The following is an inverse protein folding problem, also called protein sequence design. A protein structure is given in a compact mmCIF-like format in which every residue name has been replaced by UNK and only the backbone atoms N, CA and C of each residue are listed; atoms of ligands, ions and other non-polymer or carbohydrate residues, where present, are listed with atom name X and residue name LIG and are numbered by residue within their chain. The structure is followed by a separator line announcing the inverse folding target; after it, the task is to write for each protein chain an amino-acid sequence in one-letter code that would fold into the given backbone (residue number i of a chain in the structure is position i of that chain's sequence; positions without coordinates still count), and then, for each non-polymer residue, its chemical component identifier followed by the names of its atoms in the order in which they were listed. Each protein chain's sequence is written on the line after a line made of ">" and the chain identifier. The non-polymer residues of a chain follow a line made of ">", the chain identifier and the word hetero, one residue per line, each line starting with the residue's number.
data_IF_926146347439
#
_entry.id   IF_926146347439
#
_cell.length_a   1.000
_cell.length_b   1.000
_cell.length_c   1.000
_cell.angle_alpha   90.00
_cell.angle_beta   90.00
_cell.angle_gamma   90.00
#
_symmetry.space_group_name_H-M   'P 1'
#
loop_
_entity.id
_entity.type
_entity.pdbx_description
1 polymer ?
#
# COMPACT_ATOMS: atom_id res chain seq x y z
N UNK A 1 26.99 -5.73 -2.15
CA UNK A 1 26.65 -5.18 -3.00
C UNK A 1 27.77 -4.29 -3.43
N UNK A 2 28.06 -4.16 -4.57
CA UNK A 2 29.14 -3.01 -5.06
C UNK A 2 28.49 -1.93 -5.92
N UNK A 3 28.98 -1.17 -5.93
CA UNK A 3 28.26 0.64 -6.82
C UNK A 3 27.68 0.31 -7.82
N UNK A 4 28.46 -0.72 -8.66
CA UNK A 4 27.35 -0.90 -10.16
C UNK A 4 26.83 -1.34 -10.04
N UNK A 5 25.97 -2.70 -8.88
CA UNK A 5 25.47 -3.42 -8.52
C UNK A 5 24.11 -2.24 -7.81
N UNK A 6 24.37 -1.32 -7.04
CA UNK A 6 23.66 -0.32 -6.97
C UNK A 6 22.80 0.54 -7.37
N UNK A 7 23.63 0.33 -8.59
CA UNK A 7 23.09 1.87 -9.37
C UNK A 7 22.12 1.56 -10.82
N UNK A 8 22.25 0.11 -10.90
CA UNK A 8 21.14 -0.75 -11.85
C UNK A 8 19.64 -0.61 -11.56
N UNK A 9 19.32 -0.38 -10.06
CA UNK A 9 18.27 0.19 -9.32
C UNK A 9 17.81 1.53 -9.06
N UNK A 10 17.96 2.48 -9.25
CA UNK A 10 18.50 3.64 -9.05
C UNK A 10 17.58 4.12 -9.88
N UNK A 11 16.58 4.99 -9.63
CA UNK A 11 15.86 5.98 -10.51
C UNK A 11 16.04 6.80 -10.33
N UNK A 12 17.32 7.79 -11.63
CA UNK A 12 17.80 8.91 -11.80
C UNK A 12 16.32 9.82 -12.07
N UNK A 13 15.26 9.64 -12.68
CA UNK A 13 14.74 11.06 -12.69
C UNK A 13 13.88 11.21 -11.62
N UNK A 14 14.25 10.00 -10.73
CA UNK A 14 13.40 10.61 -9.70
C UNK A 14 14.51 10.74 -8.73
N UNK A 15 15.73 10.63 -8.69
CA UNK A 15 16.34 11.56 -7.92
C UNK A 15 16.66 12.69 -8.37
N UNK A 16 16.39 13.19 -9.40
CA UNK A 16 16.74 14.51 -9.70
C UNK A 16 15.06 15.16 -9.72
N UNK A 17 14.17 14.69 -9.94
CA UNK A 17 12.69 15.59 -9.09
C UNK A 17 13.10 15.18 -7.52
N UNK A 18 13.46 14.51 -6.86
CA UNK A 18 13.64 14.79 -5.34
C UNK A 18 14.48 15.68 -4.78
N UNK A 19 15.75 16.05 -5.72
CA UNK A 19 17.09 16.40 -5.12
C UNK A 19 17.11 17.36 -3.96
N UNK A 20 16.20 18.06 -3.95
CA UNK A 20 16.57 18.82 -3.06
C UNK A 20 16.31 18.22 -1.23
N UNK A 21 15.11 17.35 -1.25
CA UNK A 21 14.84 16.67 -0.06
C UNK A 21 16.15 15.27 0.18
N UNK A 22 16.44 14.95 -0.92
CA UNK A 22 17.51 13.65 -1.30
C UNK A 22 18.75 14.69 -0.26
N UNK A 23 19.15 15.90 -0.58
CA UNK A 23 20.43 16.86 0.05
C UNK A 23 19.80 16.93 1.31
N UNK A 24 18.46 16.93 2.48
CA UNK A 24 18.63 17.04 3.82
C UNK A 24 18.72 15.75 4.04
N UNK A 25 17.90 14.55 3.69
CA UNK A 25 18.16 13.25 3.87
C UNK A 25 19.49 12.27 3.67
N UNK A 26 20.91 12.89 3.45
CA UNK A 26 21.77 12.57 3.49
C UNK A 26 22.04 10.65 3.11
N UNK A 27 22.15 10.32 2.35
CA UNK A 27 22.80 9.03 2.27
C UNK A 27 21.85 8.02 1.32
N UNK A 28 20.63 9.02 1.32
CA UNK A 28 19.59 7.80 0.59
C UNK A 28 19.53 8.18 -0.52
N UNK A 29 19.01 7.01 -1.83
CA UNK A 29 18.97 7.26 -3.26
C UNK A 29 17.54 7.06 -3.17
N UNK A 30 16.89 7.02 -4.90
CA UNK A 30 15.89 6.57 -5.37
C UNK A 30 15.49 5.37 -5.87
N UNK A 31 15.31 4.25 -5.04
CA UNK A 31 15.15 3.14 -5.90
C UNK A 31 13.96 2.95 -6.81
N UNK A 32 14.20 2.61 -7.62
CA UNK A 32 12.99 2.15 -8.73
C UNK A 32 12.36 0.70 -8.52
N UNK A 33 10.72 1.03 -8.72
CA UNK A 33 10.13 0.04 -8.14
C UNK A 33 8.86 -0.24 -9.55
N UNK A 34 8.21 -1.02 -9.83
CA UNK A 34 7.32 -1.20 -10.62
C UNK A 34 6.04 -0.49 -10.65
N UNK A 35 5.60 0.85 -11.76
CA UNK A 35 4.29 1.37 -10.99
C UNK A 35 3.09 0.95 -11.90
N UNK A 36 2.87 -0.35 -11.08
CA UNK A 36 1.36 -1.31 -11.57
C UNK A 36 0.39 -0.83 -10.27
N UNK A 37 0.66 0.20 -9.48
CA UNK A 37 -0.27 0.40 -8.79
C UNK A 37 -0.06 -0.17 -7.36
N UNK A 38 1.09 -1.31 -7.15
CA UNK A 38 1.56 -1.80 -6.24
C UNK A 38 2.88 -1.09 -5.43
N UNK A 39 2.95 -0.25 -5.85
CA UNK A 39 4.63 0.58 -6.08
C UNK A 39 4.81 1.08 -4.20
N UNK A 40 3.80 0.69 -3.20
CA UNK A 40 4.05 1.37 -2.19
C UNK A 40 3.91 -0.08 -1.57
N UNK A 41 4.27 -0.96 -1.76
CA UNK A 41 4.17 -2.67 -1.28
C UNK A 41 5.01 -3.84 -2.35
N UNK A 42 5.63 -2.86 -3.28
CA UNK A 42 7.44 -3.05 -3.60
C UNK A 42 7.99 -2.59 -3.56
N UNK A 43 8.08 -1.29 -2.91
CA UNK A 43 8.89 -0.60 -1.97
C UNK A 43 9.08 -1.02 -0.58
N UNK A 44 8.08 -1.34 -0.29
CA UNK A 44 8.46 -1.78 1.25
C UNK A 44 8.79 -3.26 1.56
N UNK A 45 8.24 -3.94 0.77
CA UNK A 45 8.58 -5.29 -0.13
C UNK A 45 10.34 -4.79 -0.20
N UNK A 46 10.55 -4.31 -1.27
CA UNK A 46 12.32 -4.32 -1.39
C UNK A 46 13.06 -3.55 0.13
N UNK A 47 12.57 -2.63 0.24
CA UNK A 47 13.38 -2.02 1.62
C UNK A 47 14.17 -3.27 2.80
N UNK A 48 12.44 -4.06 3.03
CA UNK A 48 12.92 -4.97 3.89
C UNK A 48 13.61 -6.24 3.78
N UNK A 49 13.48 -6.98 2.44
CA UNK A 49 13.87 -8.62 2.11
C UNK A 49 15.02 -8.10 0.45
N UNK A 50 15.12 -6.65 -0.34
CA UNK A 50 15.68 -6.61 -1.34
C UNK A 50 15.12 -6.84 -2.73
N UNK A 51 13.83 -7.35 -2.42
CA UNK A 51 13.42 -8.25 -3.59
C UNK A 51 11.77 -7.62 -3.53
N UNK A 52 10.97 -7.90 -4.54
CA UNK A 52 9.60 -7.49 -4.30
C UNK A 52 8.59 -8.63 -4.07
N UNK A 53 8.46 -9.44 -3.90
CA UNK A 53 8.11 -10.66 -3.76
C UNK A 53 6.41 -10.76 -2.79
N UNK A 54 7.00 -9.83 -1.00
CA UNK A 54 5.87 -9.80 -0.42
C UNK A 54 4.65 -8.61 -0.83
N UNK A 55 4.64 -8.21 -1.69
CA UNK A 55 3.53 -7.04 -2.61
C UNK A 55 2.04 -7.61 -2.26
N UNK A 56 1.86 -8.37 -2.41
CA UNK A 56 0.93 -9.00 -2.28
C UNK A 56 0.16 -9.70 -1.03
N UNK A 57 0.95 -10.14 -0.52
CA UNK A 57 0.75 -10.38 0.72
C UNK A 57 0.76 -8.99 2.06
N UNK A 58 1.35 -8.07 1.49
CA UNK A 58 1.48 -6.84 2.29
C UNK A 58 0.27 -6.31 2.15
N UNK A 59 -0.49 -6.40 0.89
CA UNK A 59 -1.78 -5.87 0.77
C UNK A 59 -2.86 -6.52 1.32
N UNK A 60 -2.93 -7.50 1.60
CA UNK A 60 -3.97 -8.78 2.37
C UNK A 60 -3.52 -7.61 3.58
N UNK A 61 -2.32 -8.16 4.16
CA UNK A 61 -2.09 -7.92 5.56
C UNK A 61 -2.65 -6.63 6.02
N UNK A 62 -2.69 -5.70 5.31
CA UNK A 62 -2.93 -3.94 5.42
C UNK A 62 -4.40 -4.14 5.22
N UNK A 63 -5.43 -4.36 4.30
CA UNK A 63 -6.84 -4.69 4.15
C UNK A 63 -7.47 -5.86 5.72
N UNK A 64 -6.65 -6.77 6.28
CA UNK A 64 -7.16 -7.29 7.78
C UNK A 64 -6.74 -6.17 8.44
N UNK A 65 -5.93 -5.45 8.48
CA UNK A 65 -4.91 -4.67 9.46
C UNK A 65 -6.39 -3.56 10.09
N UNK A 66 -6.86 -3.17 8.67
CA UNK A 66 -8.05 -1.76 8.87
C UNK A 66 -9.20 -2.39 8.88
N UNK A 67 -9.88 -3.87 8.58
CA UNK A 67 -10.84 -4.48 9.24
C UNK A 67 -11.01 -4.57 10.60
N UNK A 68 -9.93 -5.10 11.07
CA UNK A 68 -10.08 -5.46 12.47
C UNK A 68 -9.72 -4.57 13.57
N UNK A 69 -9.16 -3.12 13.19
CA UNK A 69 -8.94 -2.24 13.97
C UNK A 69 -9.20 -1.20 13.36
N UNK A 70 -10.64 -0.77 12.84
CA UNK A 70 -11.46 0.57 12.37
C UNK A 70 -11.33 1.59 13.65
N UNK A 71 -11.64 0.77 14.95
CA UNK A 71 -11.92 1.80 16.02
C UNK A 71 -10.51 2.88 16.41
N UNK A 72 -9.77 2.19 16.19
CA UNK A 72 -8.20 2.56 16.19
C UNK A 72 -8.19 3.70 14.95
N UNK A 73 -8.29 3.40 14.02
CA UNK A 73 -8.19 4.21 12.58
C UNK A 73 -8.68 5.61 12.89
N UNK A 74 -10.29 5.12 13.30
CA UNK A 74 -11.47 6.57 13.52
C UNK A 74 -10.53 7.25 15.18
N UNK A 75 -10.04 6.83 15.38
CA UNK A 75 -9.62 7.75 16.95
C UNK A 75 -8.17 8.19 16.60
N UNK A 76 -7.49 7.71 15.67
CA UNK A 76 -6.24 8.25 14.98
C UNK A 76 -5.72 8.76 14.35
N UNK A 77 -6.51 8.28 13.40
CA UNK A 77 -6.27 9.06 11.79
C UNK A 77 -7.49 9.59 11.33
N UNK A 78 -8.58 9.08 11.79
CA UNK A 78 -9.95 9.80 11.04
C UNK A 78 -10.73 10.80 12.03
N UNK A 79 -10.11 10.97 13.31
CA UNK A 79 -10.89 12.34 14.34
C UNK A 79 -11.72 13.22 13.64
N UNK A 80 -11.91 13.48 12.53
CA UNK A 80 -12.25 14.17 12.50
C UNK A 80 -13.60 13.69 11.65
N UNK A 81 -14.01 12.68 11.48
CA UNK A 81 -15.19 12.13 10.66
C UNK A 81 -16.08 11.53 11.95
N UNK A 82 -17.34 12.02 11.79
CA UNK A 82 -17.72 10.94 12.88
C UNK A 82 -17.82 9.46 12.41
N UNK A 83 -18.36 8.86 12.96
CA UNK A 83 -18.22 7.10 13.30
C UNK A 83 -18.78 6.24 11.95
N UNK A 84 -19.91 6.91 11.66
CA UNK A 84 -20.74 6.50 10.24
C UNK A 84 -19.89 6.41 9.74
N UNK A 85 -19.07 7.45 9.05
CA UNK A 85 -18.61 8.27 8.13
C UNK A 85 -17.33 7.67 7.63
N UNK A 86 -16.60 7.76 9.02
CA UNK A 86 -14.90 7.19 9.32
C UNK A 86 -15.36 5.27 8.59
N UNK A 87 -16.18 4.60 9.52
CA UNK A 87 -16.00 3.44 8.88
C UNK A 87 -16.45 2.98 7.83
N UNK A 88 -16.98 3.82 6.81
CA UNK A 88 -17.46 3.75 5.42
C UNK A 88 -16.21 3.95 4.71
N UNK A 89 -15.61 5.37 5.12
CA UNK A 89 -13.75 5.01 4.36
C UNK A 89 -12.66 4.42 4.83
N UNK A 90 -12.87 3.28 6.13
CA UNK A 90 -12.11 2.78 6.11
C UNK A 90 -12.49 1.36 5.42
N UNK A 91 -13.78 0.77 5.30
CA UNK A 91 -13.87 -0.21 4.10
C UNK A 91 -13.54 0.22 3.03
N UNK A 92 -13.69 1.37 2.51
CA UNK A 92 -13.31 1.85 1.07
C UNK A 92 -12.07 1.82 1.10
N UNK A 93 -11.32 2.04 1.70
CA UNK A 93 -9.61 1.54 1.68
C UNK A 93 -9.09 0.24 2.32
N UNK A 94 -10.43 -0.30 2.94
CA UNK A 94 -9.57 -1.95 2.94
C UNK A 94 -9.97 -2.17 1.65
N UNK A 95 -11.04 -2.77 0.85
CA UNK A 95 -11.51 -2.53 -0.45
C UNK A 95 -10.13 -2.29 -1.33
N UNK A 96 -10.03 -1.14 -1.70
CA UNK A 96 -8.80 -0.42 -2.39
C UNK A 96 -7.61 -1.58 -2.07
N UNK A 97 -7.12 -2.11 -0.62
CA UNK A 97 -6.15 -2.59 -0.24
C UNK A 97 -5.83 -3.86 -1.57
N UNK A 98 -6.68 -4.14 -1.69
CA UNK A 98 -7.10 -6.04 -2.69
C UNK A 98 -7.20 -4.96 -4.18
N UNK A 99 -6.74 -5.94 -4.89
CA UNK A 99 -6.91 -5.60 -6.32
C UNK A 99 -7.77 -6.77 -7.01
N UNK A 100 -8.85 -6.67 -8.16
CA UNK A 100 -9.38 -7.28 -8.63
C UNK A 100 -9.12 -8.45 -8.95
N UNK A 101 -7.34 -8.22 -9.90
CA UNK A 101 -6.75 -9.64 -10.64
C UNK A 101 -6.83 -10.77 -9.24
N UNK A 102 -6.36 -10.33 -7.91
CA UNK A 102 -6.31 -10.93 -7.41
C UNK A 102 -7.70 -12.26 -6.74
N UNK A 103 -8.65 -11.73 -7.45
CA UNK A 103 -9.97 -12.24 -7.38
C UNK A 103 -10.43 -13.10 -8.37
N UNK A 104 -9.85 -13.28 -9.77
CA UNK A 104 -9.62 -14.04 -10.96
C UNK A 104 -9.64 -15.39 -10.49
N UNK A 105 -8.79 -16.61 -9.74
CA UNK A 105 -8.13 -17.36 -9.29
C UNK A 105 -9.25 -18.19 -8.81
N UNK A 106 -10.89 -17.67 -8.18
CA UNK A 106 -11.46 -18.05 -7.17
C UNK A 106 -12.46 -18.21 -7.52
N UNK A 107 -13.01 -18.00 -8.82
CA UNK A 107 -14.61 -17.89 -9.06
C UNK A 107 -15.46 -19.26 -8.82
N UNK A 108 -15.58 -19.79 -7.38
CA UNK A 108 -16.21 -20.87 -7.23
C UNK A 108 -16.82 -20.76 -6.05
N UNK A 109 -16.88 -19.51 -4.91
CA UNK A 109 -17.81 -19.18 -3.87
C UNK A 109 -19.08 -17.83 -4.23
N UNK A 110 -20.07 -18.41 -5.29
CA UNK A 110 -20.98 -17.57 -5.31
C UNK A 110 -21.87 -17.60 -3.96
N UNK A 111 -21.52 -16.40 -2.19
CA UNK A 111 -21.60 -16.16 -1.35
C UNK A 111 -22.88 -14.97 -1.94
N UNK A 112 -24.29 -15.13 -2.28
CA UNK A 112 -24.54 -14.02 -2.97
C UNK A 112 -25.40 -13.10 -1.58
N UNK A 113 -24.26 -12.19 -1.03
CA UNK A 113 -24.49 -10.91 -0.68
C UNK A 113 -22.99 -9.89 -0.84
N UNK A 114 -23.15 -9.57 -2.05
CA UNK A 114 -22.46 -8.72 -2.52
C UNK A 114 -22.33 -7.45 -2.11
N UNK A 115 -22.06 -7.07 -0.90
CA UNK A 115 -22.45 -5.84 0.18
C UNK A 115 -21.27 -5.23 -0.73
N UNK A 116 -20.48 -5.16 -1.34
CA UNK A 116 -19.08 -4.82 -2.18
C UNK A 116 -19.70 -3.96 -4.08
N UNK A 117 -20.13 -3.26 -3.79
CA UNK A 117 -20.65 -2.12 -4.69
C UNK A 117 -19.45 -2.70 -6.22
N UNK A 118 -19.77 -3.01 -7.09
CA UNK A 118 -19.20 -2.92 -8.79
C UNK A 118 -17.60 -2.10 -8.85
N UNK A 119 -16.82 -2.83 -8.54
CA UNK A 119 -15.47 -2.76 -8.70
C UNK A 119 -14.82 -2.18 -10.11
N UNK A 120 -15.91 -0.97 -10.61
CA UNK A 120 -15.68 -0.88 -11.84
C UNK A 120 -15.02 0.72 -11.05
N UNK A 121 -14.24 0.83 -10.25
CA UNK A 121 -13.47 1.77 -9.59
C UNK A 121 -12.29 1.00 -9.30
N UNK A 122 -11.43 1.04 -10.19
CA UNK A 122 -9.66 1.30 -10.12
C UNK A 122 -8.92 0.99 -9.11
N UNK A 123 -8.89 -0.11 -8.69
CA UNK A 123 -8.22 -0.25 -6.85
C UNK A 123 -6.53 0.97 -7.51
N UNK A 124 -6.84 1.70 -8.05
CA UNK A 124 -5.00 1.96 -8.67
C UNK A 124 -4.19 2.55 -7.61
N UNK A 125 -4.16 2.82 -6.36
CA UNK A 125 -3.46 3.66 -5.43
C UNK A 125 -3.79 3.55 -4.41
N UNK A 126 -2.88 3.37 -3.50
CA UNK A 126 -2.58 3.09 -1.93
C UNK A 126 -2.30 4.60 -1.60
N UNK A 127 -4.00 5.00 -0.76
CA UNK A 127 -3.58 6.38 -0.15
C UNK A 127 -2.93 6.34 1.42
N UNK A 128 -3.15 7.63 1.94
CA UNK A 128 -2.31 7.69 3.58
C UNK A 128 -2.50 6.85 4.33
N UNK A 129 -4.06 6.23 4.64
CA UNK A 129 -4.35 5.55 5.68
C UNK A 129 -3.58 4.43 5.64
N UNK A 130 -3.19 3.86 4.05
CA UNK A 130 -2.44 2.25 4.03
C UNK A 130 -1.11 2.74 4.17
N UNK A 131 -0.69 3.88 4.29
CA UNK A 131 0.90 3.48 4.93
C UNK A 131 0.94 3.65 6.98
N UNK A 132 -0.22 3.80 7.47
CA UNK A 132 -0.27 3.93 8.49
C UNK A 132 -0.58 2.54 9.08
N UNK A 133 -1.95 2.03 8.16
CA UNK A 133 -2.19 0.27 8.32
C UNK A 133 -0.54 -0.74 7.74
N UNK A 134 0.17 -0.66 6.71
CA UNK A 134 1.37 -0.77 6.63
C UNK A 134 2.68 -0.84 7.76
N UNK A 135 2.58 0.44 8.12
CA UNK A 135 3.48 0.46 9.59
C UNK A 135 2.90 -0.42 10.71
N UNK A 136 1.74 -0.49 11.18
CA UNK A 136 1.55 -1.44 11.99
C UNK A 136 1.64 -2.60 11.47
N UNK A 137 1.19 -3.34 10.22
CA UNK A 137 1.69 -4.46 9.74
C UNK A 137 2.93 -4.66 9.95
N UNK A 138 3.74 -3.65 9.76
CA UNK A 138 5.35 -4.38 9.58
C UNK A 138 6.00 -3.74 10.96
N UNK A 139 4.82 -3.71 12.62
CA UNK A 139 5.26 -2.39 13.65
C UNK A 139 7.11 -1.76 13.68
N UNK A 140 6.68 -0.67 12.22
CA UNK A 140 8.08 -0.05 11.91
C UNK A 140 7.35 1.27 11.74
#
# INVERSE_FOLDING_TARGET
>A
MNESEVEIFVDHHAEDYLADQLKLMKGYRAVTVPGDGNCLTHSASRCLIGVEILYHTLRTEIRSELLENMAWYHTHVMAMYDAEEAEQLIREAAVEAQRDDDLSDHSDQDTGDSFYPNSDANSEYLGPIHIHALANVLRR
#
